data_IF_618229611411
#
_entry.id   IF_618229611411
#
_cell.length_a   1.000
_cell.length_b   1.000
_cell.length_c   1.000
_cell.angle_alpha   90.00
_cell.angle_beta   90.00
_cell.angle_gamma   90.00
#
_symmetry.space_group_name_H-M   'P 1'
#
loop_
_entity.id
_entity.type
_entity.pdbx_description
1 polymer ?
#
# COMPACT_ATOMS: atom_id res chain seq x y z
N UNK A 1 -17.20 0.01 24.25
CA UNK A 1 -16.41 0.41 23.31
C UNK A 1 -16.60 -0.84 22.42
N UNK A 2 -16.29 -0.49 20.90
CA UNK A 2 -16.39 -1.57 19.80
C UNK A 2 -14.94 -2.26 20.03
N UNK A 3 -14.88 -3.41 19.97
CA UNK A 3 -13.64 -4.08 20.00
C UNK A 3 -12.98 -3.51 18.18
N UNK A 4 -12.36 -3.10 17.91
CA UNK A 4 -11.64 -3.07 16.66
C UNK A 4 -10.50 -4.43 16.57
N UNK A 5 -10.59 -5.43 15.24
CA UNK A 5 -8.95 -5.93 14.83
C UNK A 5 -8.71 -5.62 13.90
N UNK A 6 -7.11 -5.50 14.18
CA UNK A 6 -6.31 -4.43 13.17
C UNK A 6 -5.52 -6.03 12.32
N UNK A 7 -5.38 -6.26 11.42
CA UNK A 7 -4.37 -6.54 10.58
C UNK A 7 -3.28 -6.11 9.99
N UNK A 8 -1.97 -6.65 9.85
CA UNK A 8 -1.04 -5.53 9.20
C UNK A 8 -0.73 -6.56 8.30
N UNK A 9 -0.45 -5.35 7.10
CA UNK A 9 -0.80 -6.71 5.77
C UNK A 9 1.19 -7.06 5.21
N UNK A 10 1.33 -7.84 4.72
CA UNK A 10 3.27 -7.82 4.61
C UNK A 10 3.26 -7.37 3.47
N UNK A 11 2.49 -7.37 2.23
CA UNK A 11 2.92 -6.92 0.58
C UNK A 11 1.62 -6.51 0.40
N UNK A 12 1.89 -4.96 -0.71
CA UNK A 12 1.11 -4.46 -1.12
C UNK A 12 0.16 -4.97 -2.12
N UNK A 13 0.47 -6.37 -2.27
CA UNK A 13 -0.72 -7.15 -3.43
C UNK A 13 -1.68 -7.78 -2.59
N UNK A 14 -1.58 -8.10 -1.17
CA UNK A 14 -2.83 -8.33 -0.30
C UNK A 14 -4.24 -6.85 -0.19
N UNK A 15 -4.01 -5.91 -0.80
CA UNK A 15 -5.04 -4.93 -0.52
C UNK A 15 -4.91 -4.55 -1.82
N UNK A 16 -6.57 -4.23 -2.12
CA UNK A 16 -7.04 -4.30 -3.91
C UNK A 16 -6.62 -2.77 -3.74
N UNK A 17 -6.16 -2.04 -5.68
CA UNK A 17 -5.36 -0.79 -5.80
C UNK A 17 -6.76 0.03 -5.62
N UNK A 18 -7.70 -0.15 -5.56
CA UNK A 18 -8.70 0.78 -5.71
C UNK A 18 -8.63 1.33 -4.01
N UNK A 19 -8.92 0.31 -3.10
CA UNK A 19 -9.02 0.05 -1.48
C UNK A 19 -8.04 1.21 -0.79
N UNK A 20 -6.85 0.92 -1.56
CA UNK A 20 -5.39 1.90 -1.40
C UNK A 20 -5.70 3.10 -1.75
N UNK A 21 -6.15 3.40 -3.40
CA UNK A 21 -5.89 4.49 -4.03
C UNK A 21 -6.82 5.70 -3.43
N UNK A 22 -8.13 4.99 -2.68
CA UNK A 22 -9.21 6.09 -2.18
C UNK A 22 -9.15 6.56 -0.96
N UNK A 23 -7.50 6.05 -0.54
CA UNK A 23 -7.08 6.63 1.36
C UNK A 23 -6.22 7.87 0.91
N UNK A 24 -5.95 7.97 -0.77
CA UNK A 24 -5.07 9.28 -1.03
C UNK A 24 -5.88 10.66 -1.29
N UNK A 25 -5.32 11.81 -0.68
CA UNK A 25 -5.90 13.02 -1.16
C UNK A 25 -4.75 13.23 -1.88
N UNK A 26 -5.51 14.35 -3.03
CA UNK A 26 -4.93 15.19 -3.95
C UNK A 26 -3.95 15.30 -4.09
N UNK A 27 -3.34 15.62 -2.37
CA UNK A 27 -2.07 16.22 -1.96
C UNK A 27 -1.00 15.17 -2.12
N UNK A 28 -1.64 13.77 -1.95
CA UNK A 28 -0.77 12.79 -1.87
C UNK A 28 0.40 12.68 -2.99
N UNK A 29 1.77 12.31 -3.18
CA UNK A 29 2.30 12.04 -3.95
C UNK A 29 2.03 11.04 -4.63
N UNK A 30 2.27 10.91 -6.08
CA UNK A 30 2.21 10.01 -7.26
C UNK A 30 2.81 8.48 -6.42
N UNK A 31 4.08 8.20 -5.42
CA UNK A 31 5.18 7.50 -5.23
C UNK A 31 4.38 6.25 -4.30
N UNK A 32 2.72 7.01 -3.81
CA UNK A 32 1.51 6.28 -2.82
C UNK A 32 0.99 5.20 -3.16
N UNK A 33 0.77 6.04 -4.51
CA UNK A 33 0.04 5.10 -5.46
C UNK A 33 0.60 3.55 -5.49
N UNK A 34 -0.73 2.71 -5.42
CA UNK A 34 -0.82 1.17 -5.40
C UNK A 34 0.05 0.56 -6.00
N UNK A 35 0.01 1.14 -7.38
CA UNK A 35 0.54 0.53 -8.88
C UNK A 35 2.20 0.71 -8.73
N UNK A 36 2.62 1.85 -7.98
CA UNK A 36 4.00 2.51 -8.22
C UNK A 36 4.55 1.55 -6.93
N UNK A 37 3.96 1.71 -5.43
CA UNK A 37 4.34 0.41 -4.06
C UNK A 37 5.05 -0.73 -4.78
N UNK A 38 3.61 -1.25 -5.55
CA UNK A 38 3.51 -3.06 -6.13
C UNK A 38 4.56 -3.27 -7.37
N UNK A 39 5.12 -2.22 -7.82
CA UNK A 39 5.88 -2.30 -9.07
C UNK A 39 7.87 -2.05 -8.34
N UNK A 40 7.98 -1.57 -6.91
CA UNK A 40 8.77 -1.06 -6.34
C UNK A 40 9.10 -2.51 -5.55
N UNK A 41 8.19 -3.12 -5.16
CA UNK A 41 8.25 -4.36 -4.19
C UNK A 41 8.63 -5.72 -5.05
N UNK A 42 8.11 -5.33 -6.53
CA UNK A 42 8.34 -6.20 -7.26
C UNK A 42 9.94 -5.98 -8.01
N UNK A 43 10.20 -5.18 -8.05
CA UNK A 43 11.50 -5.00 -8.23
C UNK A 43 12.69 -4.74 -7.79
N UNK A 44 12.35 -5.49 -6.36
CA UNK A 44 13.20 -5.24 -4.95
C UNK A 44 14.05 -4.46 -4.96
N UNK A 45 13.93 -3.06 -5.60
CA UNK A 45 14.97 -1.73 -5.37
C UNK A 45 14.94 -1.01 -4.45
N UNK A 46 13.71 -1.59 -3.23
CA UNK A 46 14.00 -0.68 -1.77
C UNK A 46 14.09 -2.14 -1.07
N UNK A 47 13.94 -3.04 -1.18
CA UNK A 47 14.27 -4.09 -0.18
C UNK A 47 15.70 -4.30 0.14
N UNK A 48 15.74 -3.63 1.95
CA UNK A 48 17.18 -4.44 2.02
C UNK A 48 17.06 -6.02 2.22
N UNK A 49 17.89 -6.64 2.13
CA UNK A 49 17.48 -8.22 2.22
C UNK A 49 18.95 -8.70 3.50
#
# INVERSE_FOLDING_TARGET
>A
MRAFDVRVLTAVNEVRPEDWDGLLSPRSTPFMRHAWLHALERSASVSAR
#
